data_IF_943686844952
#
_entry.id   IF_943686844952
#
_cell.length_a   1.000
_cell.length_b   1.000
_cell.length_c   1.000
_cell.angle_alpha   90.00
_cell.angle_beta   90.00
_cell.angle_gamma   90.00
#
_symmetry.space_group_name_H-M   'P 1'
#
loop_
_entity.id
_entity.type
_entity.pdbx_description
1 polymer ?
#
# COMPACT_ATOMS: atom_id res chain seq x y z
N UNK A 1 -23.48 -36.99 -12.51
CA UNK A 1 -22.72 -37.78 -12.18
C UNK A 1 -23.29 -38.84 -11.32
N UNK A 2 -23.29 -39.94 -12.28
CA UNK A 2 -23.73 -41.19 -10.93
C UNK A 2 -22.85 -41.67 -9.86
N UNK A 3 -21.46 -41.35 -10.30
CA UNK A 3 -20.16 -41.61 -9.25
C UNK A 3 -19.57 -40.77 -8.47
N UNK A 4 -20.26 -39.40 -8.24
CA UNK A 4 -19.44 -38.11 -7.85
C UNK A 4 -17.80 -38.36 -7.85
N UNK A 5 -17.99 -38.33 -9.29
CA UNK A 5 -16.50 -38.22 -9.44
C UNK A 5 -15.77 -36.81 -9.75
N UNK A 6 -15.11 -36.49 -9.03
CA UNK A 6 -14.15 -35.23 -8.65
C UNK A 6 -12.95 -35.31 -9.65
N UNK A 7 -12.71 -34.42 -10.88
CA UNK A 7 -11.56 -34.72 -11.42
C UNK A 7 -10.26 -34.31 -10.84
N UNK A 8 -9.56 -35.54 -11.01
CA UNK A 8 -8.07 -34.85 -9.87
C UNK A 8 -7.44 -33.66 -10.87
N UNK A 9 -7.42 -32.60 -10.65
CA UNK A 9 -7.24 -31.35 -11.20
C UNK A 9 -5.35 -31.49 -11.67
N UNK A 10 -5.21 -32.21 -10.15
CA UNK A 10 -3.36 -32.22 -10.32
C UNK A 10 -2.92 -33.04 -11.65
N UNK A 11 -3.41 -34.12 -11.73
CA UNK A 11 -3.54 -35.23 -12.85
C UNK A 11 -3.68 -34.10 -14.27
N UNK A 12 -4.67 -33.87 -13.80
CA UNK A 12 -5.12 -32.79 -15.01
C UNK A 12 -4.13 -31.48 -16.11
N UNK A 13 -3.54 -31.15 -14.57
CA UNK A 13 -2.76 -29.77 -14.73
C UNK A 13 -1.46 -30.50 -15.39
N UNK A 14 -1.20 -31.83 -15.02
CA UNK A 14 0.48 -32.18 -16.11
C UNK A 14 0.02 -32.46 -16.77
N UNK A 15 -1.15 -33.05 -17.52
CA UNK A 15 -1.36 -33.36 -19.14
C UNK A 15 -1.82 -32.27 -20.28
N UNK A 16 -1.90 -30.61 -19.61
CA UNK A 16 -2.63 -29.63 -20.16
C UNK A 16 -1.77 -28.70 -20.13
N UNK A 17 -0.93 -28.79 -19.36
CA UNK A 17 0.29 -27.65 -18.73
C UNK A 17 -0.39 -26.28 -17.82
N UNK A 18 -1.10 -26.39 -17.73
CA UNK A 18 -2.49 -25.28 -17.00
C UNK A 18 -2.87 -25.45 -15.87
N UNK A 19 -2.29 -24.95 -14.67
CA UNK A 19 -3.35 -25.40 -13.25
C UNK A 19 -4.59 -24.46 -13.16
N UNK A 20 -4.48 -23.58 -14.13
CA UNK A 20 -5.91 -22.59 -13.68
C UNK A 20 -5.56 -22.40 -12.01
N UNK A 21 -4.26 -21.81 -11.86
CA UNK A 21 -4.18 -20.89 -10.56
C UNK A 21 -3.39 -19.56 -10.76
N UNK A 22 -3.25 -18.78 -9.98
CA UNK A 22 -2.65 -17.65 -10.21
C UNK A 22 -2.36 -17.36 -8.75
N UNK A 23 -1.01 -17.05 -8.64
CA UNK A 23 -0.29 -16.70 -7.43
C UNK A 23 -0.61 -15.01 -7.46
N UNK A 24 -0.93 -14.73 -5.84
CA UNK A 24 -0.99 -13.43 -5.63
C UNK A 24 -0.02 -13.10 -4.33
N UNK A 25 1.18 -12.64 -4.89
CA UNK A 25 2.56 -11.97 -3.15
C UNK A 25 1.65 -11.01 -2.84
N UNK A 26 1.48 -10.56 -1.67
CA UNK A 26 0.84 -9.08 -1.11
C UNK A 26 1.68 -9.20 0.46
N UNK A 27 1.94 -7.52 0.55
CA UNK A 27 2.72 -7.45 1.75
C UNK A 27 2.19 -7.52 2.95
N UNK A 28 0.89 -6.99 3.34
CA UNK A 28 0.07 -7.11 4.11
C UNK A 28 -1.86 -7.16 3.91
N UNK A 29 -1.95 -8.39 4.20
CA UNK A 29 -3.70 -8.40 3.91
C UNK A 29 -4.51 -7.76 4.79
N UNK A 30 -3.72 -7.13 6.00
CA UNK A 30 -4.65 -6.68 6.72
C UNK A 30 -5.18 -5.01 6.44
N UNK A 31 -3.63 -4.70 5.37
CA UNK A 31 -4.01 -2.87 4.74
C UNK A 31 -5.53 -3.14 3.85
N UNK A 32 -6.34 -2.00 4.57
CA UNK A 32 -7.52 -1.97 3.48
C UNK A 32 -6.62 -1.95 1.60
N UNK A 33 -5.98 -1.19 1.16
CA UNK A 33 -5.59 -1.38 -0.22
C UNK A 33 -5.42 -2.25 -0.85
N UNK A 34 -4.29 -2.80 0.05
CA UNK A 34 -3.90 -4.33 -0.55
C UNK A 34 -5.16 -5.34 -0.49
N UNK A 35 -5.74 -5.53 0.56
CA UNK A 35 -7.29 -6.22 0.63
C UNK A 35 -8.18 -6.52 -0.67
N UNK A 36 -8.53 -4.81 -0.59
CA UNK A 36 -9.55 -4.57 -2.27
C UNK A 36 -8.91 -4.85 -3.03
N UNK A 37 -7.70 -4.53 -3.19
CA UNK A 37 -6.94 -5.23 -4.53
C UNK A 37 -6.83 -6.54 -4.89
N UNK A 38 -6.57 -7.44 -4.07
CA UNK A 38 -6.58 -8.86 -3.80
C UNK A 38 -7.92 -9.02 -4.09
N UNK A 39 -9.25 -8.99 -3.78
CA UNK A 39 -10.70 -9.24 -3.70
C UNK A 39 -11.05 -8.87 -5.38
N UNK A 40 -10.34 -7.39 -5.89
CA UNK A 40 -11.19 -7.41 -7.43
C UNK A 40 -9.81 -8.35 -8.29
N UNK A 41 -8.49 -8.91 -7.72
CA UNK A 41 -7.86 -9.78 -8.82
C UNK A 41 -8.58 -10.75 -8.58
N UNK A 42 -9.19 -11.36 -7.10
CA UNK A 42 -9.65 -12.75 -7.00
C UNK A 42 -11.01 -12.63 -8.13
N UNK A 43 -11.92 -11.86 -7.98
CA UNK A 43 -12.73 -11.81 -8.43
C UNK A 43 -12.69 -11.70 -10.60
N UNK A 44 -12.13 -10.99 -10.65
CA UNK A 44 -11.56 -10.96 -11.83
C UNK A 44 -11.03 -12.87 -12.60
N UNK A 45 -9.96 -13.05 -11.68
CA UNK A 45 -9.98 -14.49 -11.95
C UNK A 45 -10.59 -15.61 -12.06
N UNK A 46 -11.88 -15.60 -10.67
CA UNK A 46 -12.62 -16.29 -10.91
C UNK A 46 -13.49 -16.63 -12.25
N UNK A 47 -14.00 -15.11 -12.42
CA UNK A 47 -14.67 -15.19 -13.68
C UNK A 47 -14.51 -15.90 -14.80
N UNK A 48 -13.08 -16.08 -14.98
CA UNK A 48 -12.32 -16.97 -15.60
C UNK A 48 -12.16 -17.98 -15.98
N UNK A 49 -12.56 -18.42 -14.67
CA UNK A 49 -11.92 -20.15 -14.32
C UNK A 49 -10.97 -20.66 -13.26
N UNK A 50 -10.45 -19.05 -13.07
CA UNK A 50 -8.97 -19.17 -12.55
C UNK A 50 -8.95 -19.63 -10.68
N UNK A 51 -8.52 -19.97 -9.59
CA UNK A 51 -8.44 -20.20 -8.53
C UNK A 51 -6.97 -19.23 -8.34
N UNK A 52 -6.94 -18.69 -6.93
CA UNK A 52 -5.76 -17.38 -6.63
C UNK A 52 -5.50 -17.88 -4.87
N UNK A 53 -4.13 -18.51 -5.25
CA UNK A 53 -3.25 -18.34 -3.86
C UNK A 53 -2.92 -17.20 -3.48
N UNK A 54 -3.07 -16.31 -2.31
CA UNK A 54 -2.50 -15.59 -1.59
C UNK A 54 -1.62 -15.70 -0.92
N UNK A 55 -0.32 -15.17 -1.27
CA UNK A 55 0.45 -15.56 -0.35
C UNK A 55 1.00 -14.22 0.54
N UNK A 56 0.49 -14.22 1.73
CA UNK A 56 1.09 -12.47 2.55
C UNK A 56 2.52 -12.60 3.31
N UNK A 57 3.17 -11.65 2.70
CA UNK A 57 4.76 -11.59 3.33
C UNK A 57 5.23 -10.97 4.87
N UNK A 58 4.26 -10.08 5.01
CA UNK A 58 4.49 -9.05 6.25
C UNK A 58 5.47 -8.23 6.28
N UNK A 59 6.10 -8.24 4.63
CA UNK A 59 6.93 -7.62 4.29
C UNK A 59 8.67 -8.13 4.86
N UNK A 60 8.49 -9.33 4.66
CA UNK A 60 9.36 -9.75 4.97
C UNK A 60 9.98 -10.50 3.66
N UNK A 61 11.22 -10.42 3.47
CA UNK A 61 11.81 -10.84 2.10
C UNK A 61 12.31 -12.19 1.78
N UNK A 62 12.65 -12.94 3.11
CA UNK A 62 12.80 -14.20 2.78
C UNK A 62 11.64 -15.12 2.83
N UNK A 63 10.33 -14.73 3.01
CA UNK A 63 9.20 -15.21 2.92
C UNK A 63 8.39 -15.11 1.49
N UNK A 64 8.82 -13.59 0.82
CA UNK A 64 8.61 -13.08 -0.52
C UNK A 64 9.88 -14.26 -1.32
N UNK A 65 10.87 -14.37 -1.27
CA UNK A 65 11.26 -15.26 -1.95
C UNK A 65 10.95 -16.79 -1.85
N UNK A 66 10.77 -17.61 -0.42
CA UNK A 66 10.25 -18.24 -0.45
C UNK A 66 8.54 -18.85 -1.75
N UNK A 67 7.82 -17.76 -1.22
CA UNK A 67 6.74 -17.78 -2.03
C UNK A 67 6.84 -18.11 -3.58
N UNK A 68 7.94 -17.42 -4.23
CA UNK A 68 7.90 -16.92 -5.52
C UNK A 68 8.31 -18.56 -6.12
N UNK A 69 9.30 -19.20 -5.04
CA UNK A 69 9.85 -21.08 -5.36
C UNK A 69 8.57 -21.82 -4.87
N UNK A 70 7.66 -21.70 -4.42
CA UNK A 70 6.66 -22.32 -3.99
C UNK A 70 5.85 -22.27 -4.96
N UNK A 71 5.07 -21.17 -5.39
CA UNK A 71 4.41 -20.59 -6.19
C UNK A 71 5.11 -21.62 -7.93
N UNK A 72 6.13 -21.25 -7.93
CA UNK A 72 6.44 -21.99 -8.78
C UNK A 72 6.91 -23.81 -8.81
N UNK A 73 6.72 -24.44 -7.79
CA UNK A 73 7.04 -25.95 -7.61
C UNK A 73 5.21 -26.00 -7.71
N UNK A 74 4.34 -25.68 -7.52
CA UNK A 74 2.79 -25.58 -7.17
C UNK A 74 2.30 -25.47 -8.37
N UNK A 75 3.10 -24.69 -10.18
CA UNK A 75 2.63 -24.97 -11.09
C UNK A 75 1.94 -23.89 -11.61
N UNK A 76 1.65 -22.69 -10.64
CA UNK A 76 0.92 -21.60 -11.40
C UNK A 76 1.14 -20.97 -12.58
N UNK A 77 0.19 -20.69 -13.25
CA UNK A 77 -0.58 -20.19 -14.66
C UNK A 77 0.59 -18.82 -14.62
N UNK A 78 0.58 -17.89 -13.44
CA UNK A 78 1.23 -16.82 -13.29
C UNK A 78 1.30 -16.48 -12.03
N UNK A 79 1.89 -15.19 -11.76
CA UNK A 79 2.27 -14.45 -10.67
C UNK A 79 1.85 -12.97 -10.87
N UNK A 80 1.08 -12.72 -9.53
CA UNK A 80 1.07 -11.15 -9.49
C UNK A 80 1.56 -10.38 -8.28
N UNK A 81 2.32 -9.79 -8.31
CA UNK A 81 3.50 -9.29 -7.20
C UNK A 81 3.00 -8.03 -6.68
N UNK A 82 3.01 -7.80 -5.51
CA UNK A 82 2.17 -6.21 -5.25
C UNK A 82 3.04 -5.59 -4.34
N UNK A 83 3.77 -4.79 -4.65
CA UNK A 83 4.73 -3.71 -3.60
C UNK A 83 6.03 -4.76 -3.17
N UNK A 84 6.28 -5.62 -4.34
CA UNK A 84 7.77 -5.93 -4.14
C UNK A 84 8.75 -5.66 -2.94
N UNK A 85 9.63 -6.51 -2.37
CA UNK A 85 10.20 -5.66 -1.40
C UNK A 85 11.71 -5.86 -2.06
N UNK A 86 12.49 -6.34 -2.81
CA UNK A 86 13.47 -6.13 -3.84
C UNK A 86 14.05 -7.59 -4.33
N UNK A 87 13.38 -8.66 -4.56
CA UNK A 87 13.72 -10.13 -4.90
C UNK A 87 13.24 -9.94 -6.30
N UNK A 88 14.81 -10.22 -7.32
CA UNK A 88 14.15 -10.53 -8.92
C UNK A 88 13.53 -12.15 -8.93
N UNK A 89 12.63 -11.85 -9.27
CA UNK A 89 11.61 -13.12 -9.61
C UNK A 89 12.69 -14.37 -10.25
N UNK A 90 13.60 -13.87 -11.62
CA UNK A 90 14.29 -14.86 -12.10
C UNK A 90 15.64 -15.80 -11.50
N UNK A 91 15.75 -14.77 -10.26
CA UNK A 91 16.29 -15.87 -9.34
C UNK A 91 15.77 -16.71 -8.30
N UNK A 92 14.40 -16.82 -8.53
CA UNK A 92 13.98 -17.63 -7.54
C UNK A 92 12.76 -18.67 -8.54
N UNK A 93 12.79 -18.44 -9.84
CA UNK A 93 11.53 -19.28 -10.49
C UNK A 93 12.36 -19.74 -11.97
N UNK A 94 12.10 -20.89 -12.08
CA UNK A 94 12.75 -21.76 -12.97
C UNK A 94 12.41 -22.33 -13.85
N UNK A 95 10.89 -21.64 -14.03
CA UNK A 95 10.00 -21.87 -15.08
C UNK A 95 9.49 -20.49 -15.99
N UNK A 96 9.10 -20.35 -16.66
CA UNK A 96 8.97 -19.35 -17.81
C UNK A 96 7.27 -18.76 -17.41
N UNK A 97 7.35 -18.52 -15.87
CA UNK A 97 6.24 -18.16 -15.45
C UNK A 97 5.77 -16.53 -15.82
N UNK A 98 4.59 -15.85 -16.40
CA UNK A 98 4.60 -14.68 -16.14
C UNK A 98 4.51 -13.88 -14.72
N UNK A 99 5.34 -12.94 -14.90
CA UNK A 99 5.42 -12.02 -13.45
C UNK A 99 4.62 -10.78 -13.92
N UNK A 100 3.95 -10.60 -12.79
CA UNK A 100 3.27 -8.62 -13.44
C UNK A 100 3.59 -8.03 -11.81
N UNK A 101 4.15 -7.04 -12.05
CA UNK A 101 4.26 -6.24 -10.10
C UNK A 101 3.35 -5.30 -10.54
N UNK A 102 2.54 -4.57 -9.23
CA UNK A 102 2.09 -3.55 -9.01
C UNK A 102 2.59 -2.77 -7.66
N UNK A 103 3.12 -1.45 -8.26
CA UNK A 103 3.86 -0.79 -7.63
C UNK A 103 5.45 -0.76 -7.45
N UNK A 104 6.04 -1.26 -8.11
CA UNK A 104 7.24 -1.22 -8.29
C UNK A 104 8.18 -1.64 -9.42
N UNK A 105 8.48 -0.44 -10.19
CA UNK A 105 8.69 -0.13 -11.44
C UNK A 105 10.41 -0.37 -11.20
N UNK A 106 11.08 -1.60 -10.43
CA UNK A 106 12.92 -1.70 -10.56
C UNK A 106 13.19 -2.47 -10.98
N UNK A 107 12.24 -3.56 -11.58
CA UNK A 107 12.40 -4.45 -12.50
C UNK A 107 11.99 -4.20 -13.86
N UNK A 108 12.85 -3.44 -14.50
CA UNK A 108 12.47 -2.82 -15.85
C UNK A 108 11.89 -4.63 -17.06
N UNK A 109 12.38 -5.06 -16.69
CA UNK A 109 12.22 -6.87 -17.73
C UNK A 109 10.83 -7.35 -17.35
N UNK A 110 10.29 -6.59 -16.41
CA UNK A 110 8.52 -7.21 -15.81
C UNK A 110 7.38 -6.27 -16.46
N UNK A 111 6.24 -6.65 -16.62
CA UNK A 111 4.84 -5.94 -16.51
C UNK A 111 5.15 -5.17 -15.48
N UNK A 112 4.50 -3.85 -15.23
CA UNK A 112 4.18 -3.02 -14.13
C UNK A 112 2.79 -2.40 -13.81
N UNK A 113 2.23 -2.38 -13.26
CA UNK A 113 1.12 -1.34 -13.25
C UNK A 113 1.29 -0.46 -11.94
N UNK A 114 0.94 0.54 -12.22
CA UNK A 114 1.81 2.19 -11.27
C UNK A 114 0.58 2.95 -10.96
N UNK A 115 0.31 3.38 -10.14
CA UNK A 115 -0.09 4.55 -9.89
C UNK A 115 0.86 5.72 -9.98
N UNK A 116 0.16 6.91 -10.56
CA UNK A 116 0.92 8.34 -10.48
C UNK A 116 1.10 8.61 -9.11
N UNK A 117 2.25 8.15 -8.63
CA UNK A 117 2.39 8.71 -6.63
C UNK A 117 2.86 9.88 -6.50
N UNK A 118 3.66 10.61 -7.62
CA UNK A 118 3.95 11.57 -7.56
C UNK A 118 2.44 12.96 -7.53
N UNK A 119 2.02 12.68 -8.75
CA UNK A 119 0.86 13.61 -8.46
C UNK A 119 0.06 13.34 -7.68
N UNK A 120 -0.82 12.02 -7.07
CA UNK A 120 -1.11 11.59 -6.31
C UNK A 120 -0.23 12.64 -4.82
N UNK A 121 1.04 12.48 -4.43
CA UNK A 121 1.54 12.99 -3.74
C UNK A 121 1.14 14.86 -3.55
N UNK A 122 1.29 15.42 -5.04
CA UNK A 122 0.98 16.56 -5.10
C UNK A 122 -0.35 17.50 -4.61
N UNK A 123 -1.22 16.58 -5.41
CA UNK A 123 -2.76 16.56 -5.12
C UNK A 123 -3.19 16.75 -3.89
N UNK A 124 -2.74 15.64 -3.09
CA UNK A 124 -3.11 15.99 -1.47
C UNK A 124 -2.22 16.71 -0.90
N UNK A 125 -1.11 17.14 -1.16
CA UNK A 125 -0.85 18.79 -0.38
C UNK A 125 -1.14 19.86 -1.02
N UNK A 126 -1.80 20.11 -2.26
CA UNK A 126 -2.36 21.04 -2.68
C UNK A 126 -3.71 21.49 -2.64
N UNK A 127 -4.43 19.84 -1.75
CA UNK A 127 -6.09 20.56 -1.54
C UNK A 127 -6.05 21.18 0.09
N UNK A 128 -4.85 21.35 0.79
CA UNK A 128 -4.42 20.88 2.25
C UNK A 128 -4.01 22.58 2.08
N UNK A 129 -3.04 22.46 1.00
CA UNK A 129 -2.91 24.21 0.88
C UNK A 129 -4.06 25.39 0.33
N UNK A 130 -4.77 24.57 -0.77
CA UNK A 130 -5.89 25.61 -1.50
C UNK A 130 -6.51 25.51 -0.15
N UNK A 131 -6.65 25.01 0.86
CA UNK A 131 -7.79 24.80 2.10
C UNK A 131 -7.18 25.94 3.43
N UNK A 132 -6.21 26.52 2.84
CA UNK A 132 -5.19 27.76 3.98
C UNK A 132 -4.17 27.23 4.81
N UNK A 133 -4.26 25.46 4.48
CA UNK A 133 -2.96 25.16 5.26
C UNK A 133 -1.97 25.86 4.72
N UNK A 134 -0.79 25.86 5.94
CA UNK A 134 0.34 26.75 5.72
C UNK A 134 1.45 25.80 6.48
N UNK A 135 1.39 25.15 7.57
CA UNK A 135 2.26 24.43 8.29
C UNK A 135 1.55 22.13 8.30
N UNK A 136 1.82 22.34 7.03
CA UNK A 136 1.76 20.60 6.93
C UNK A 136 2.54 19.71 7.25
N UNK A 137 2.08 18.81 8.15
CA UNK A 137 2.48 17.33 8.43
C UNK A 137 2.69 16.76 7.06
N UNK A 138 3.87 15.70 7.28
CA UNK A 138 3.76 14.79 5.95
C UNK A 138 4.30 13.44 7.09
N UNK A 139 2.96 12.84 7.34
CA UNK A 139 3.18 11.09 7.66
C UNK A 139 3.58 10.27 6.50
N UNK A 140 4.39 9.61 6.41
CA UNK A 140 5.55 8.48 5.95
C UNK A 140 5.95 7.91 6.74
N UNK A 141 6.04 6.65 5.76
CA UNK A 141 7.34 5.95 6.83
C UNK A 141 8.81 5.89 5.85
N UNK A 142 9.75 4.51 6.51
CA UNK A 142 10.96 4.52 6.11
C UNK A 142 11.27 3.40 4.92
N UNK A 143 9.87 2.59 4.13
CA UNK A 143 10.01 1.70 3.44
C UNK A 143 11.03 2.85 1.98
N UNK A 144 12.48 1.95 1.56
CA UNK A 144 12.92 2.07 0.59
C UNK A 144 11.99 1.53 -0.63
N UNK A 145 11.12 2.39 -0.82
CA UNK A 145 10.30 2.11 -2.58
C UNK A 145 9.80 3.32 -3.15
N UNK A 146 9.62 3.39 -4.61
CA UNK A 146 9.60 4.43 -5.53
C UNK A 146 8.27 4.86 -5.05
N UNK A 147 7.11 4.08 -5.02
CA UNK A 147 6.06 4.52 -4.48
C UNK A 147 6.27 5.77 -3.18
N UNK A 148 6.50 5.28 -2.30
CA UNK A 148 6.98 6.20 -0.85
C UNK A 148 7.39 7.39 -1.59
N UNK A 149 8.77 7.61 -2.22
CA UNK A 149 9.55 8.27 -2.56
C UNK A 149 8.73 9.13 -3.60
N UNK A 150 7.95 8.97 -4.64
CA UNK A 150 7.37 9.63 -5.12
C UNK A 150 6.67 10.75 -4.55
N UNK A 151 5.40 10.07 -3.66
CA UNK A 151 4.46 10.76 -3.13
C UNK A 151 5.61 11.31 -2.10
N UNK A 152 6.59 11.65 -1.17
CA UNK A 152 7.42 12.19 -1.07
C UNK A 152 7.94 13.36 -1.85
N UNK A 153 8.19 13.43 -2.93
CA UNK A 153 8.62 13.84 -3.91
C UNK A 153 7.75 15.39 -4.63
N UNK A 154 6.09 14.61 -4.67
CA UNK A 154 4.97 15.33 -4.75
C UNK A 154 4.43 15.99 -4.17
N UNK A 155 4.58 15.78 -2.90
CA UNK A 155 4.44 17.12 -1.51
C UNK A 155 5.24 17.77 -1.60
N UNK A 156 7.00 17.77 -1.58
CA UNK A 156 7.85 18.71 -1.79
C UNK A 156 7.39 19.56 -2.98
N UNK A 157 7.02 19.32 -4.17
CA UNK A 157 6.99 20.09 -4.88
C UNK A 157 5.65 20.68 -5.21
N UNK A 158 4.49 20.57 -4.51
CA UNK A 158 3.44 21.64 -4.15
C UNK A 158 3.46 22.60 -2.73
N UNK A 159 4.48 22.17 -2.01
CA UNK A 159 5.11 23.08 -1.10
C UNK A 159 5.66 24.30 -1.60
N UNK A 160 7.00 23.68 -2.67
CA UNK A 160 7.35 24.53 -3.36
C UNK A 160 6.39 25.82 -4.38
N UNK A 161 5.94 25.10 -5.45
CA UNK A 161 5.60 25.69 -6.42
C UNK A 161 4.62 26.59 -5.58
N UNK A 162 3.70 26.72 -4.13
CA UNK A 162 3.41 27.24 -2.90
C UNK A 162 4.32 28.47 -2.28
N UNK A 163 5.29 28.08 -2.51
CA UNK A 163 6.19 29.41 -1.33
C UNK A 163 5.82 28.75 -0.07
N UNK A 164 5.69 27.82 0.07
CA UNK A 164 5.62 27.15 1.74
C UNK A 164 6.84 26.71 2.20
N UNK A 165 7.29 26.80 3.10
CA UNK A 165 8.41 26.30 3.47
C UNK A 165 8.27 24.70 4.15
N UNK A 166 9.20 23.85 3.80
CA UNK A 166 8.80 22.75 4.86
C UNK A 166 9.70 22.35 5.73
N UNK A 167 9.05 22.14 6.94
CA UNK A 167 10.04 21.85 8.69
C UNK A 167 10.20 20.78 8.01
N UNK A 168 11.65 20.58 8.88
CA UNK A 168 12.36 19.34 9.35
C UNK A 168 11.33 17.87 10.51
N UNK A 169 10.64 19.10 11.52
CA UNK A 169 9.99 18.35 12.64
C UNK A 169 8.65 17.98 12.01
N UNK A 170 8.16 18.68 10.66
CA UNK A 170 6.71 18.34 10.29
C UNK A 170 6.85 17.38 9.12
N UNK A 171 8.45 16.34 8.90
CA UNK A 171 8.53 15.82 7.54
C UNK A 171 8.66 14.15 9.13
N UNK A 172 7.49 13.50 9.08
CA UNK A 172 7.50 12.13 9.97
C UNK A 172 8.03 11.36 9.20
N UNK A 173 8.63 10.65 9.04
CA UNK A 173 8.93 9.53 8.65
C UNK A 173 8.97 7.82 9.59
N UNK A 174 7.79 7.10 9.89
CA UNK A 174 7.57 6.28 10.75
C UNK A 174 8.26 4.57 10.80
N UNK A 175 8.71 4.37 11.25
CA UNK A 175 9.65 2.99 11.34
C UNK A 175 8.47 1.86 11.29
N UNK A 176 7.01 2.33 11.71
CA UNK A 176 6.42 1.19 11.85
C UNK A 176 6.28 -0.26 12.64
N UNK A 177 6.79 0.10 13.73
CA UNK A 177 7.23 -0.88 14.66
C UNK A 177 5.88 -1.56 15.44
N UNK A 178 5.24 -0.30 15.76
CA UNK A 178 3.90 -0.84 16.36
C UNK A 178 2.78 -1.10 15.18
N UNK A 179 2.69 -0.67 14.10
CA UNK A 179 1.84 -0.22 13.10
C UNK A 179 1.84 0.90 12.64
N UNK A 180 1.27 1.04 11.37
CA UNK A 180 0.41 2.30 10.99
C UNK A 180 -0.05 3.54 11.76
N UNK A 181 -0.98 2.30 12.73
CA UNK A 181 -2.04 3.60 13.22
C UNK A 181 -1.35 3.89 14.33
N UNK A 182 -0.82 3.23 15.13
CA UNK A 182 -0.38 3.24 16.50
C UNK A 182 1.16 4.39 16.80
N UNK A 183 1.76 4.02 15.82
CA UNK A 183 3.48 5.07 15.32
C UNK A 183 2.92 6.22 15.14
N UNK A 184 1.94 6.65 13.94
CA UNK A 184 1.40 7.85 13.58
C UNK A 184 0.75 8.70 14.44
N UNK A 185 -0.76 8.09 15.70
CA UNK A 185 -1.31 8.19 16.51
C UNK A 185 0.52 8.96 17.20
N UNK A 186 1.29 8.07 17.79
CA UNK A 186 2.14 8.91 18.27
C UNK A 186 2.80 9.87 18.08
N UNK A 187 3.25 10.08 17.12
CA UNK A 187 4.00 10.90 15.77
C UNK A 187 3.54 12.09 16.46
N UNK A 188 2.02 12.43 16.08
CA UNK A 188 0.92 13.66 16.80
C UNK A 188 0.68 14.03 18.11
N UNK A 189 0.95 13.03 18.89
CA UNK A 189 0.78 13.24 20.43
C UNK A 189 2.37 14.43 20.31
N UNK A 190 3.41 13.43 20.31
CA UNK A 190 4.57 13.95 20.70
C UNK A 190 5.01 15.79 19.49
N UNK A 191 4.43 15.84 18.44
CA UNK A 191 4.19 17.20 17.96
C UNK A 191 3.39 18.19 19.00
N UNK A 192 2.56 17.87 19.45
CA UNK A 192 1.20 18.40 20.73
C UNK A 192 1.69 18.62 22.06
N UNK A 193 2.48 17.74 22.76
CA UNK A 193 3.27 18.06 23.78
C UNK A 193 4.15 18.67 24.04
N UNK A 194 4.78 18.71 22.37
CA UNK A 194 6.02 19.44 22.19
C UNK A 194 5.38 21.09 21.97
N UNK A 195 4.21 21.48 22.05
CA UNK A 195 3.82 22.70 21.16
C UNK A 195 4.30 22.69 20.01
N UNK A 196 4.35 22.15 19.14
CA UNK A 196 4.94 22.23 17.72
C UNK A 196 3.12 22.58 16.51
N UNK A 197 3.31 23.73 16.63
CA UNK A 197 2.23 23.96 15.32
C UNK A 197 2.39 23.62 14.18
N UNK A 198 0.90 22.85 13.62
CA UNK A 198 0.65 22.72 12.92
C UNK A 198 -0.94 22.74 12.36
N UNK A 199 -1.25 22.68 11.45
CA UNK A 199 -2.76 22.98 10.71
C UNK A 199 -3.15 22.22 9.20
N UNK A 200 -2.44 21.67 9.03
CA UNK A 200 -2.60 20.07 7.86
C UNK A 200 -1.78 18.93 8.41
N UNK A 201 -2.36 17.90 7.14
CA UNK A 201 -1.67 16.55 7.44
C UNK A 201 -1.88 15.84 6.41
N UNK A 202 -0.66 15.29 5.87
CA UNK A 202 -0.95 14.74 4.38
C UNK A 202 -0.65 13.60 5.29
N UNK A 203 -1.21 12.37 5.05
CA UNK A 203 -0.76 10.74 5.32
C UNK A 203 -0.74 10.08 4.28
N UNK A 204 0.08 9.23 4.31
CA UNK A 204 0.56 8.34 3.24
C UNK A 204 0.15 7.71 3.05
N UNK A 205 -0.83 6.48 3.79
CA UNK A 205 -2.13 5.96 4.06
C UNK A 205 -3.09 6.31 4.71
N UNK A 206 -4.34 5.60 4.85
CA UNK A 206 -5.66 5.74 6.01
C UNK A 206 -5.54 5.42 7.11
N UNK A 207 -4.64 4.53 7.32
CA UNK A 207 -4.20 3.98 8.85
C UNK A 207 -3.54 4.91 9.71
N UNK A 208 -2.49 6.04 9.32
CA UNK A 208 -1.62 6.75 9.54
C UNK A 208 -2.64 8.22 9.41
N UNK A 209 -3.64 8.51 8.72
CA UNK A 209 -4.75 9.42 8.89
C UNK A 209 -5.54 9.39 9.91
N UNK A 210 -6.00 7.90 10.30
CA UNK A 210 -7.32 7.33 11.06
C UNK A 210 -6.14 7.63 12.47
N UNK A 211 -4.64 7.36 12.65
CA UNK A 211 -4.18 7.21 13.79
C UNK A 211 -3.97 8.95 14.25
N UNK A 212 -3.60 10.16 13.31
CA UNK A 212 -3.29 11.50 13.63
C UNK A 212 -4.84 11.44 14.06
N UNK A 213 -5.98 11.30 13.51
CA UNK A 213 -7.36 11.58 13.93
C UNK A 213 -7.95 11.49 15.29
N UNK A 214 -6.99 10.62 15.89
CA UNK A 214 -7.80 10.05 16.80
C UNK A 214 -6.66 10.75 17.90
N UNK A 215 -5.60 10.96 17.56
CA UNK A 215 -4.43 11.62 18.40
C UNK A 215 -5.05 13.16 18.70
N UNK A 216 -5.74 13.53 17.67
CA UNK A 216 -6.00 15.17 17.69
C UNK A 216 -7.18 15.17 18.38
N UNK A 217 -8.36 14.00 18.39
CA UNK A 217 -9.29 14.17 19.16
C UNK A 217 -8.96 13.44 20.54
N UNK A 218 -8.12 13.05 20.48
CA UNK A 218 -7.68 13.14 22.60
C UNK A 218 -7.48 14.18 22.97
N UNK A 219 -6.67 15.37 22.22
CA UNK A 219 -6.34 16.25 22.64
C UNK A 219 -7.45 17.27 22.63
N UNK A 220 -9.08 17.26 21.80
CA UNK A 220 -9.58 17.80 21.55
C UNK A 220 -9.46 18.78 20.48
N UNK A 221 -8.59 18.77 19.49
CA UNK A 221 -8.46 19.36 18.43
C UNK A 221 -9.46 18.82 17.26
N UNK A 222 -10.36 20.01 16.72
CA UNK A 222 -11.34 20.26 16.14
C UNK A 222 -10.36 19.48 14.66
N UNK A 223 -11.32 18.65 13.73
CA UNK A 223 -10.74 18.32 11.95
C UNK A 223 -12.07 18.18 11.52
N UNK A 224 -12.31 19.18 10.60
CA UNK A 224 -11.47 20.02 9.90
C UNK A 224 -10.76 21.81 10.18
N UNK A 225 -12.05 22.03 11.36
CA UNK A 225 -11.64 23.34 11.75
C UNK A 225 -10.37 23.85 12.07
N UNK A 226 -10.00 22.94 12.81
CA UNK A 226 -8.36 23.62 13.34
C UNK A 226 -7.50 22.71 12.80
N UNK A 227 -7.34 21.56 12.80
CA UNK A 227 -6.62 20.87 11.83
C UNK A 227 -6.91 20.07 10.71
N UNK A 228 -6.51 19.96 9.45
CA UNK A 228 -7.15 19.33 8.36
C UNK A 228 -6.25 18.28 8.01
N UNK A 229 -7.00 17.32 7.43
CA UNK A 229 -6.09 15.69 7.32
C UNK A 229 -6.90 14.93 5.73
N UNK A 230 -5.72 15.13 5.10
CA UNK A 230 -5.83 14.06 3.57
C UNK A 230 -5.27 12.95 4.14
N UNK A 231 -5.86 11.64 3.50
CA UNK A 231 -5.19 10.66 3.36
C UNK A 231 -4.81 9.96 1.93
N UNK A 232 -4.38 8.95 1.23
CA UNK A 232 -4.02 9.02 0.18
C UNK A 232 -4.91 7.40 -0.23
N UNK A 233 -4.55 6.47 -0.06
CA UNK A 233 -5.13 5.24 -0.72
C UNK A 233 -6.85 5.15 -0.75
N UNK A 234 -7.46 5.60 -0.27
CA UNK A 234 -9.44 5.97 -0.48
C UNK A 234 -9.91 4.85 -0.16
N UNK A 235 -9.36 4.06 0.60
CA UNK A 235 -9.94 2.78 1.34
C UNK A 235 -11.21 2.80 2.58
N UNK A 236 -12.08 2.11 2.83
CA UNK A 236 -13.04 1.73 3.68
C UNK A 236 -12.74 2.75 5.08
N UNK A 237 -11.84 2.59 5.44
CA UNK A 237 -10.99 3.62 6.73
C UNK A 237 -11.50 4.93 6.57
N UNK A 238 -11.06 5.42 5.36
CA UNK A 238 -11.69 7.23 5.35
C UNK A 238 -12.90 7.39 5.18
N UNK A 239 -13.34 6.38 4.96
CA UNK A 239 -15.08 6.70 4.76
C UNK A 239 -15.60 6.43 6.21
N UNK A 240 -15.53 5.81 7.30
CA UNK A 240 -16.24 5.67 8.44
C UNK A 240 -15.55 5.64 9.61
N UNK A 241 -14.09 6.87 9.53
CA UNK A 241 -14.14 7.35 10.39
C UNK A 241 -15.09 8.54 10.73
N UNK A 242 -14.71 9.13 12.01
CA UNK A 242 -15.67 10.65 12.30
C UNK A 242 -14.51 11.68 13.00
N UNK A 243 -14.91 12.79 11.88
CA UNK A 243 -15.04 12.98 10.60
C UNK A 243 -14.69 11.79 9.82
N UNK A 244 -15.15 12.03 8.43
CA UNK A 244 -14.56 11.15 7.24
C UNK A 244 -13.54 11.44 6.95
N UNK A 245 -12.11 10.93 6.38
CA UNK A 245 -11.42 11.68 5.78
C UNK A 245 -10.92 11.42 4.56
#
# INVERSE_FOLDING_TARGET
DEYNYTTNMAAKSLRVSKSKTIGVIVPDVNNGFFSELVLEIEKYFFSHGYSVFICNTNQDEAKEKSYFKSLDSKLVDGIICISAISIDPAKCIKRNIPVVFINNKDYKDYYCVESDHYNGGFYATEELINNGCKHIVLLTNNRNSSSVDNKIKGFKSAMEKHNIPIYKDLTLRLDLKNGSFEDAMQAINNLIDNNIEFDGIFATNEWRAHGALVALQQHNISVPDKVKIVGYDGTYVSKYCNPPI
#
